data_IF_201114501257
#
_entry.id   IF_201114501257
#
_cell.length_a   1.000
_cell.length_b   1.000
_cell.length_c   1.000
_cell.angle_alpha   90.00
_cell.angle_beta   90.00
_cell.angle_gamma   90.00
#
_symmetry.space_group_name_H-M   'P 1'
#
loop_
_entity.id
_entity.type
_entity.pdbx_description
1 polymer ?
#
# COMPACT_ATOMS: atom_id res chain seq x y z
N UNK A 1 5.30 -20.88 17.85
CA UNK A 1 4.76 -20.19 17.25
C UNK A 1 3.59 -19.55 17.83
N UNK A 2 3.12 -18.35 17.29
CA UNK A 2 1.99 -17.60 18.49
C UNK A 2 0.90 -17.94 18.27
N UNK A 3 -0.35 -17.89 19.08
CA UNK A 3 -0.91 -18.46 19.34
C UNK A 3 -2.22 -18.03 17.83
N UNK A 4 -2.08 -16.70 16.93
CA UNK A 4 -2.95 -16.21 16.13
C UNK A 4 -2.39 -17.29 14.92
N UNK A 5 -0.91 -17.34 14.68
CA UNK A 5 -0.06 -17.75 13.65
C UNK A 5 -0.60 -19.48 13.68
N UNK A 6 -0.77 -20.04 14.68
CA UNK A 6 -1.31 -21.48 14.91
C UNK A 6 -2.98 -21.24 13.95
N UNK A 7 -3.95 -20.80 14.85
CA UNK A 7 -5.17 -20.29 14.17
C UNK A 7 -5.59 -20.57 12.80
N UNK A 8 -4.22 -19.26 12.19
CA UNK A 8 -4.43 -18.74 10.67
C UNK A 8 -4.61 -20.11 10.03
N UNK A 9 -3.43 -20.90 10.28
CA UNK A 9 -2.56 -21.78 9.43
C UNK A 9 -3.81 -23.30 9.51
N UNK A 10 -3.90 -23.91 10.90
CA UNK A 10 -5.31 -24.50 11.25
C UNK A 10 -6.86 -24.56 10.01
N UNK A 11 -7.35 -23.38 10.55
CA UNK A 11 -8.34 -22.46 9.71
C UNK A 11 -8.37 -23.09 8.37
N UNK A 12 -7.04 -22.50 7.65
CA UNK A 12 -7.23 -22.89 6.42
C UNK A 12 -7.28 -24.63 5.98
N UNK A 13 -6.21 -25.14 6.45
CA UNK A 13 -5.42 -26.56 6.42
C UNK A 13 -7.24 -27.12 6.69
N UNK A 14 -7.78 -27.18 7.51
CA UNK A 14 -9.57 -27.51 7.75
C UNK A 14 -10.19 -27.02 6.91
N UNK A 15 -10.14 -26.28 5.84
CA UNK A 15 -11.27 -25.57 4.58
C UNK A 15 -12.09 -24.58 5.31
N UNK A 16 -11.67 -24.34 6.64
CA UNK A 16 -12.15 -22.81 7.11
C UNK A 16 -11.89 -21.36 6.69
N UNK A 17 -11.98 -20.86 5.65
CA UNK A 17 -11.02 -19.86 4.70
C UNK A 17 -11.21 -18.82 5.26
N UNK A 18 -10.71 -17.78 5.73
CA UNK A 18 -11.05 -16.96 6.47
C UNK A 18 -11.43 -15.54 5.54
N UNK A 19 -12.03 -14.62 5.76
CA UNK A 19 -12.46 -13.61 4.90
C UNK A 19 -13.00 -12.31 5.32
N UNK A 20 -12.68 -11.51 4.05
CA UNK A 20 -12.71 -10.30 4.36
C UNK A 20 -13.25 -9.48 3.10
N UNK A 21 -14.72 -8.55 3.12
CA UNK A 21 -15.58 -8.00 2.64
C UNK A 21 -14.84 -6.62 2.27
N UNK A 22 -14.58 -6.19 1.27
CA UNK A 22 -13.43 -4.70 0.92
C UNK A 22 -14.63 -3.87 0.92
N UNK A 23 -14.90 -2.63 1.54
CA UNK A 23 -15.12 -1.57 1.26
C UNK A 23 -14.60 -0.07 1.34
N UNK A 24 -14.87 0.61 0.39
CA UNK A 24 -14.55 2.29 -0.01
C UNK A 24 -15.09 3.31 0.85
N UNK A 25 -14.49 4.19 0.72
CA UNK A 25 -14.95 5.61 0.83
C UNK A 25 -14.89 6.78 -0.29
N UNK A 26 -15.54 7.27 -0.53
CA UNK A 26 -14.98 8.18 -2.27
C UNK A 26 -15.69 9.70 -1.46
N UNK A 27 -14.81 10.55 -1.37
CA UNK A 27 -14.24 12.16 -1.50
C UNK A 27 -14.12 12.69 -2.43
N UNK A 28 -14.64 13.75 -3.15
CA UNK A 28 -14.74 14.16 -3.95
C UNK A 28 -13.88 15.63 -3.13
N UNK A 29 -12.44 16.02 -4.56
CA UNK A 29 -11.74 16.69 -3.42
C UNK A 29 -12.09 18.52 -3.26
N UNK A 30 -13.31 18.22 -3.70
CA UNK A 30 -13.79 19.66 -3.48
C UNK A 30 -14.46 19.74 -2.17
N UNK A 31 -14.96 18.67 -1.41
CA UNK A 31 -15.46 18.35 0.40
C UNK A 31 -14.26 18.45 0.93
N UNK A 32 -12.71 18.58 1.10
CA UNK A 32 -11.50 18.33 1.79
C UNK A 32 -12.04 19.72 2.68
N UNK A 33 -12.27 20.86 2.37
CA UNK A 33 -12.69 22.24 2.83
C UNK A 33 -14.05 22.14 4.18
N UNK A 34 -14.43 21.25 3.48
CA UNK A 34 -16.08 21.10 4.33
C UNK A 34 -16.38 20.42 5.55
N UNK A 35 -14.67 19.77 6.00
CA UNK A 35 -14.50 19.10 7.03
C UNK A 35 -13.82 20.05 8.09
N UNK A 36 -13.99 19.53 9.63
CA UNK A 36 -13.22 20.64 10.46
C UNK A 36 -12.26 19.85 11.02
N UNK A 37 -11.81 18.65 10.00
CA UNK A 37 -10.20 18.08 9.92
C UNK A 37 -9.92 18.21 8.99
N UNK A 38 -8.48 17.89 8.41
CA UNK A 38 -8.20 17.69 7.56
C UNK A 38 -8.09 15.98 7.26
N UNK A 39 -8.73 15.64 6.08
CA UNK A 39 -9.37 14.26 5.64
C UNK A 39 -8.24 13.31 5.30
N UNK A 40 -6.82 14.24 4.58
CA UNK A 40 -5.46 13.36 5.07
C UNK A 40 -4.48 13.09 5.89
N UNK A 41 -5.03 13.66 6.97
CA UNK A 41 -4.68 13.59 8.29
C UNK A 41 -4.83 11.82 8.89
N UNK A 42 -3.69 11.11 8.82
CA UNK A 42 -4.31 9.43 9.51
C UNK A 42 -4.48 9.48 10.84
N UNK A 43 -4.66 10.04 11.60
CA UNK A 43 -4.88 9.91 12.80
C UNK A 43 -6.84 10.23 12.95
N UNK A 44 -7.70 10.66 11.58
CA UNK A 44 -8.77 10.65 11.49
C UNK A 44 -9.31 9.53 11.12
N UNK A 45 -10.79 9.70 11.07
CA UNK A 45 -11.42 8.78 10.20
C UNK A 45 -12.58 9.62 9.42
N UNK A 46 -12.80 9.16 8.22
CA UNK A 46 -13.99 9.80 7.31
C UNK A 46 -15.42 9.18 8.08
N UNK A 47 -16.15 10.43 8.31
CA UNK A 47 -17.30 9.77 8.68
C UNK A 47 -18.58 9.12 7.71
N UNK A 48 -19.01 7.71 8.23
CA UNK A 48 -19.54 6.93 7.58
C UNK A 48 -21.09 7.14 6.67
N UNK A 49 -21.47 8.34 7.74
CA UNK A 49 -23.03 8.72 7.44
C UNK A 49 -22.94 9.81 6.01
N UNK A 50 -21.46 10.42 6.27
CA UNK A 50 -21.48 11.26 4.99
C UNK A 50 -20.45 10.54 3.75
N UNK A 51 -20.01 9.71 4.30
CA UNK A 51 -18.98 9.11 3.19
C UNK A 51 -19.52 7.58 2.94
N UNK A 52 -20.58 7.06 2.38
CA UNK A 52 -21.10 6.01 3.06
C UNK A 52 -19.99 4.59 2.20
N UNK A 53 -20.04 3.70 3.15
CA UNK A 53 -18.81 2.18 2.93
C UNK A 53 -19.88 2.21 1.52
N UNK A 54 -18.80 1.67 0.50
CA UNK A 54 -19.37 1.14 -1.08
C UNK A 54 -18.40 -0.19 -0.93
N UNK A 55 -19.31 -1.14 -1.63
CA UNK A 55 -18.76 -2.91 -1.32
C UNK A 55 -18.00 -3.02 -2.74
N UNK A 56 -16.81 -3.19 -2.62
CA UNK A 56 -15.87 -3.20 -3.83
C UNK A 56 -16.20 -5.03 -4.31
N UNK A 57 -15.21 -5.98 -3.47
CA UNK A 57 -15.37 -7.22 -3.12
C UNK A 57 -15.20 -8.29 -2.06
N UNK A 58 -14.69 -9.27 -1.87
CA UNK A 58 -13.89 -9.90 -0.95
C UNK A 58 -12.72 -10.62 -1.23
N UNK A 59 -11.82 -10.62 -0.12
CA UNK A 59 -10.56 -11.26 -0.11
C UNK A 59 -10.97 -12.84 0.65
N UNK A 60 -10.38 -13.67 0.08
CA UNK A 60 -10.79 -15.17 0.55
C UNK A 60 -9.37 -15.71 1.04
N UNK A 61 -8.53 -16.27 2.07
CA UNK A 61 -7.19 -16.73 2.29
C UNK A 61 -7.86 -18.16 2.31
N UNK A 62 -7.05 -18.56 1.11
CA UNK A 62 -7.87 -20.42 0.93
C UNK A 62 -6.63 -20.93 0.90
N UNK A 63 -5.11 -20.95 1.01
CA UNK A 63 -3.71 -21.42 0.41
C UNK A 63 -2.63 -21.02 1.66
N UNK A 64 -2.31 -22.57 2.26
CA UNK A 64 -1.34 -22.25 3.32
C UNK A 64 -0.12 -21.84 2.52
N UNK A 65 1.27 -21.30 2.99
CA UNK A 65 2.69 -21.13 2.27
C UNK A 65 3.06 -22.79 2.32
N UNK A 66 3.83 -23.13 0.97
CA UNK A 66 4.64 -24.32 1.21
C UNK A 66 5.91 -24.34 1.99
N UNK A 67 6.25 -22.62 1.85
CA UNK A 67 7.75 -22.40 2.57
C UNK A 67 7.84 -21.42 3.51
N UNK A 68 7.64 -21.32 5.07
CA UNK A 68 7.62 -20.10 5.81
C UNK A 68 9.05 -19.04 5.41
N UNK A 69 9.96 -19.36 5.50
CA UNK A 69 11.08 -18.05 4.74
C UNK A 69 10.81 -17.86 3.44
N UNK A 70 11.03 -18.74 2.64
CA UNK A 70 11.08 -18.00 1.33
C UNK A 70 9.19 -17.70 0.98
N UNK A 71 8.39 -17.79 1.32
CA UNK A 71 7.10 -16.84 0.99
C UNK A 71 6.80 -16.19 2.17
N UNK A 72 6.90 -15.80 3.45
CA UNK A 72 6.68 -15.24 4.40
C UNK A 72 7.49 -14.21 4.85
N UNK A 73 8.70 -14.91 5.09
CA UNK A 73 9.79 -14.23 6.02
C UNK A 73 10.44 -13.37 4.63
N UNK A 74 10.53 -13.53 3.24
CA UNK A 74 11.01 -13.03 2.54
C UNK A 74 10.24 -11.75 1.75
N UNK A 75 8.88 -12.12 2.09
CA UNK A 75 8.00 -10.86 1.15
C UNK A 75 8.23 -9.79 1.85
N UNK A 76 7.82 -8.88 0.99
CA UNK A 76 8.17 -7.88 0.28
C UNK A 76 6.50 -6.68 -0.07
N UNK A 77 6.26 -5.93 0.64
CA UNK A 77 4.81 -4.79 0.32
C UNK A 77 5.76 -3.32 0.60
N UNK A 78 5.13 -2.74 -0.89
CA UNK A 78 5.58 -1.39 -0.45
C UNK A 78 4.53 -0.25 -1.03
N UNK A 79 3.97 0.40 -0.57
CA UNK A 79 2.78 1.70 -0.66
C UNK A 79 3.12 2.10 -2.01
N UNK A 80 4.57 2.57 -2.47
CA UNK A 80 4.89 2.82 -3.62
C UNK A 80 4.45 1.92 -4.85
N UNK A 81 4.17 0.64 -4.76
CA UNK A 81 3.53 -0.19 -5.65
C UNK A 81 2.08 0.05 -5.87
N UNK A 82 2.02 1.03 -6.84
CA UNK A 82 0.34 1.28 -7.24
C UNK A 82 0.26 0.76 -8.79
N UNK A 83 -1.25 0.67 -9.04
CA UNK A 83 -1.39 0.44 -10.52
C UNK A 83 -2.55 1.16 -11.21
N UNK A 84 -1.96 1.34 -12.56
CA UNK A 84 -2.74 2.41 -13.02
C UNK A 84 -4.36 2.31 -12.31
N UNK A 85 -4.92 3.83 -12.07
CA UNK A 85 -6.35 3.87 -11.55
C UNK A 85 -5.78 4.24 -9.93
N UNK A 86 -5.03 4.10 -9.29
CA UNK A 86 -4.65 4.33 -7.91
C UNK A 86 -3.37 5.09 -7.78
N UNK A 87 -3.41 5.95 -6.79
CA UNK A 87 -2.59 7.09 -6.70
C UNK A 87 -2.20 7.68 -5.29
N UNK A 88 -1.03 8.61 -4.91
CA UNK A 88 -1.06 8.91 -3.56
C UNK A 88 -1.85 9.82 -3.45
N UNK A 89 -2.34 10.66 -2.26
CA UNK A 89 -2.62 11.29 -1.46
C UNK A 89 -1.53 12.06 -1.21
N UNK A 90 -1.55 13.53 -0.60
CA UNK A 90 -0.66 14.19 -0.42
C UNK A 90 -0.20 13.75 1.55
N UNK A 91 -0.91 12.70 2.25
CA UNK A 91 -0.82 12.62 3.47
C UNK A 91 1.18 12.25 3.80
N UNK A 92 1.03 13.07 4.29
CA UNK A 92 2.76 13.42 4.99
C UNK A 92 3.46 11.96 5.28
N UNK A 93 2.12 11.35 6.13
CA UNK A 93 3.21 9.81 6.54
C UNK A 93 2.80 8.87 5.59
N UNK A 94 1.81 8.58 4.50
CA UNK A 94 1.73 8.11 3.55
C UNK A 94 3.43 8.57 2.44
N UNK A 95 3.30 9.85 2.12
CA UNK A 95 4.77 10.02 1.38
C UNK A 95 6.25 9.64 2.05
N UNK A 96 6.22 9.37 3.36
CA UNK A 96 7.23 9.25 4.22
C UNK A 96 7.63 7.42 3.33
N UNK A 97 6.15 6.68 3.78
CA UNK A 97 6.48 4.67 3.54
C UNK A 97 6.47 4.82 2.19
N UNK A 98 5.72 5.44 1.40
CA UNK A 98 6.32 5.54 -0.31
C UNK A 98 7.89 5.13 -0.53
N UNK A 99 8.34 6.11 0.42
CA UNK A 99 10.04 6.02 0.25
C UNK A 99 10.71 4.35 1.20
N UNK A 100 10.02 4.70 2.08
CA UNK A 100 10.94 4.09 3.46
C UNK A 100 10.76 2.62 3.08
N UNK A 101 9.77 1.74 2.71
CA UNK A 101 9.40 0.27 2.84
C UNK A 101 10.68 0.37 1.56
N UNK A 102 10.73 0.39 0.41
CA UNK A 102 11.71 0.41 -0.63
C UNK A 102 13.02 0.01 -0.28
N UNK A 103 13.13 1.40 0.72
CA UNK A 103 14.53 1.50 1.19
C UNK A 103 14.84 0.09 2.35
N UNK A 104 14.41 -0.12 2.98
CA UNK A 104 14.78 -0.58 3.97
C UNK A 104 14.36 -2.27 3.44
N UNK A 105 13.64 -3.02 2.37
CA UNK A 105 13.58 -3.92 1.56
C UNK A 105 14.76 -4.57 1.23
N UNK A 106 15.06 -3.36 0.07
CA UNK A 106 16.80 -3.49 -0.55
C UNK A 106 17.97 -3.89 0.72
N UNK A 107 17.61 -2.83 2.08
CA UNK A 107 18.76 -3.54 2.89
C UNK A 107 18.78 -5.05 3.22
N UNK A 108 17.21 -5.30 3.15
CA UNK A 108 17.05 -6.74 4.01
C UNK A 108 16.87 -7.93 3.08
N UNK A 109 16.62 -7.47 2.17
CA UNK A 109 16.64 -8.87 1.38
C UNK A 109 17.43 -8.88 0.02
N UNK A 110 18.46 -7.46 0.05
CA UNK A 110 19.14 -7.25 -1.13
C UNK A 110 18.42 -6.30 -2.63
N UNK A 111 19.53 -5.92 -3.25
CA UNK A 111 18.88 -5.06 -4.56
C UNK A 111 18.12 -5.95 -5.57
N UNK A 112 17.73 -7.20 -5.54
CA UNK A 112 17.19 -7.71 -6.36
C UNK A 112 15.95 -8.59 -5.74
N UNK A 113 15.67 -8.12 -4.74
CA UNK A 113 14.19 -8.51 -3.55
C UNK A 113 12.88 -9.00 -4.67
N UNK A 114 13.06 -7.93 -5.71
CA UNK A 114 11.56 -8.17 -6.45
C UNK A 114 11.60 -9.35 -7.39
N UNK A 115 12.93 -9.87 -7.95
CA UNK A 115 12.73 -11.53 -8.04
C UNK A 115 12.27 -12.16 -7.24
N UNK A 116 12.21 -12.51 -6.60
CA UNK A 116 11.77 -13.36 -5.43
C UNK A 116 10.77 -14.31 -6.03
N UNK A 117 10.28 -15.14 -5.61
CA UNK A 117 8.52 -15.52 -6.46
C UNK A 117 7.83 -15.44 -6.03
N UNK A 118 7.77 -14.77 -4.64
CA UNK A 118 6.99 -14.67 -3.59
C UNK A 118 6.25 -13.23 -4.00
N UNK A 119 7.35 -12.24 -4.47
CA UNK A 119 7.49 -10.49 -4.90
C UNK A 119 7.54 -10.14 -6.36
N UNK A 120 7.85 -11.50 -7.58
CA UNK A 120 7.82 -11.35 -8.55
C UNK A 120 6.17 -11.14 -9.24
N UNK A 121 5.96 -9.75 -9.46
CA UNK A 121 4.60 -9.80 -10.32
C UNK A 121 4.12 -10.59 -11.29
N UNK A 122 2.87 -10.79 -11.43
CA UNK A 122 2.53 -12.12 -11.96
C UNK A 122 2.34 -11.44 -13.47
N UNK A 123 2.65 -10.23 -14.36
CA UNK A 123 2.22 -9.78 -15.55
C UNK A 123 4.07 -9.70 -15.75
N UNK A 124 4.05 -9.56 -17.36
CA UNK A 124 4.63 -9.71 -17.61
C UNK A 124 5.42 -7.99 -17.58
N UNK A 125 6.80 -7.83 -17.12
CA UNK A 125 7.78 -6.93 -17.11
C UNK A 125 8.75 -6.95 -17.94
N UNK A 126 9.89 -5.58 -17.96
CA UNK A 126 10.74 -5.24 -19.10
C UNK A 126 11.25 -4.18 -17.89
N UNK A 127 12.35 -4.09 -17.93
CA UNK A 127 13.34 -2.59 -17.53
C UNK A 127 14.95 -2.86 -17.48
N UNK A 128 15.37 -1.99 -17.39
CA UNK A 128 16.88 -2.02 -18.05
C UNK A 128 18.13 -2.26 -16.27
N UNK A 129 17.03 -2.64 -15.27
CA UNK A 129 17.88 -2.82 -14.03
C UNK A 129 19.07 -3.81 -14.88
N UNK A 130 20.23 -4.37 -14.48
CA UNK A 130 21.26 -5.35 -14.69
C UNK A 130 21.50 -5.24 -13.19
N UNK A 131 23.12 -6.29 -12.79
CA UNK A 131 23.27 -6.72 -12.18
C UNK A 131 22.82 -6.73 -10.34
N UNK A 132 23.62 -6.57 -9.81
CA UNK A 132 23.11 -6.41 -8.13
C UNK A 132 23.21 -7.72 -7.62
N UNK A 133 23.87 -7.97 -6.11
CA UNK A 133 23.62 -8.72 -5.57
C UNK A 133 22.68 -10.08 -5.86
N UNK A 134 23.19 -11.22 -6.12
CA UNK A 134 22.20 -12.46 -6.23
C UNK A 134 20.94 -12.28 -7.68
N UNK A 135 21.65 -11.32 -8.11
CA UNK A 135 21.40 -11.46 -9.65
C UNK A 135 20.51 -12.91 -10.47
N UNK A 136 20.00 -13.54 -10.37
CA UNK A 136 19.74 -15.10 -11.21
C UNK A 136 18.83 -14.80 -12.37
N UNK A 137 18.83 -13.40 -12.78
CA UNK A 137 18.03 -13.51 -14.46
C UNK A 137 18.99 -13.81 -15.28
N UNK A 138 18.58 -14.80 -16.53
CA UNK A 138 18.80 -14.67 -17.31
C UNK A 138 18.84 -13.69 -18.60
N UNK A 139 19.83 -13.00 -18.84
CA UNK A 139 19.63 -11.64 -19.77
C UNK A 139 20.69 -12.01 -21.10
N UNK A 140 20.18 -12.01 -22.15
CA UNK A 140 20.98 -11.79 -23.14
C UNK A 140 20.93 -10.93 -24.18
N UNK A 141 20.73 -10.15 -24.00
CA UNK A 141 20.18 -8.39 -24.46
C UNK A 141 21.63 -8.05 -23.73
N UNK A 142 22.58 -6.98 -24.88
CA UNK A 142 23.40 -6.42 -24.86
C UNK A 142 23.03 -4.77 -24.66
N UNK A 143 21.49 -4.44 -24.65
CA UNK A 143 21.35 -2.90 -24.46
C UNK A 143 20.92 -2.86 -23.17
N UNK A 144 21.70 -1.84 -22.16
CA UNK A 144 20.70 -1.40 -20.71
C UNK A 144 20.49 -0.23 -21.05
N UNK A 145 20.44 0.82 -22.08
CA UNK A 145 20.08 2.23 -21.85
C UNK A 145 18.60 2.57 -22.73
N UNK A 146 18.01 3.15 -22.42
CA UNK A 146 17.12 3.72 -22.99
C UNK A 146 16.88 5.20 -23.29
N UNK A 147 16.12 6.21 -24.13
CA UNK A 147 16.21 5.08 -25.59
C UNK A 147 17.28 4.54 -26.52
N UNK A 148 17.32 3.61 -26.88
CA UNK A 148 18.69 2.93 -28.18
C UNK A 148 17.42 2.29 -29.22
N UNK A 149 18.77 2.77 -30.25
CA UNK A 149 18.25 2.78 -31.37
C UNK A 149 18.37 0.87 -31.85
N UNK A 150 19.12 0.35 -31.28
CA UNK A 150 19.13 -1.05 -31.17
C UNK A 150 18.32 -2.16 -30.46
N UNK A 151 17.46 -1.68 -29.52
CA UNK A 151 15.99 -1.65 -29.05
C UNK A 151 15.28 -1.50 -29.50
N UNK A 152 14.01 -1.91 -29.45
CA UNK A 152 12.78 -1.94 -29.78
C UNK A 152 11.90 -1.39 -28.63
N UNK A 153 12.01 -1.73 -27.72
CA UNK A 153 11.48 -1.49 -26.26
C UNK A 153 10.66 0.03 -26.74
N UNK A 154 9.63 0.40 -25.97
CA UNK A 154 9.30 1.84 -25.22
C UNK A 154 8.28 2.16 -24.12
N UNK A 155 8.16 3.22 -23.88
CA UNK A 155 7.78 3.66 -23.06
C UNK A 155 6.37 2.80 -22.80
N UNK A 156 5.74 2.60 -21.38
CA UNK A 156 4.54 2.15 -21.60
C UNK A 156 3.08 2.84 -21.54
N UNK A 157 2.12 2.23 -22.44
CA UNK A 157 1.09 3.32 -22.16
C UNK A 157 0.98 4.33 -20.99
N UNK A 158 0.28 5.89 -21.47
CA UNK A 158 0.46 6.63 -20.15
C UNK A 158 -0.84 6.55 -19.81
N UNK A 159 -1.40 6.58 -18.27
CA UNK A 159 -2.73 6.83 -17.67
C UNK A 159 -2.50 8.24 -16.87
N UNK A 160 -2.63 9.11 -18.02
CA UNK A 160 -2.82 10.05 -17.28
C UNK A 160 -3.53 10.65 -16.49
N UNK A 161 -2.79 11.58 -15.12
CA UNK A 161 -2.95 12.32 -13.97
C UNK A 161 -3.47 13.12 -14.18
N UNK A 162 -4.88 13.79 -13.67
CA UNK A 162 -5.47 15.03 -13.68
C UNK A 162 -4.31 15.89 -13.13
N UNK A 163 -3.30 17.12 -13.95
CA UNK A 163 -2.55 18.06 -12.95
C UNK A 163 -3.20 19.05 -11.31
N UNK A 164 -2.60 18.83 -10.91
CA UNK A 164 -3.24 19.54 -9.40
C UNK A 164 -2.35 20.81 -9.30
N UNK A 165 -2.84 21.81 -9.21
CA UNK A 165 -2.35 23.13 -8.52
C UNK A 165 -1.90 23.27 -7.02
N UNK A 166 -0.51 23.07 -7.11
CA UNK A 166 0.38 23.42 -6.00
C UNK A 166 0.36 24.85 -5.69
N UNK A 167 -0.29 25.47 -4.47
CA UNK A 167 -0.28 26.09 -3.83
C UNK A 167 0.78 27.10 -3.04
N UNK A 168 1.29 28.08 -2.12
CA UNK A 168 2.37 28.32 -0.97
C UNK A 168 3.53 28.28 -1.51
N UNK A 169 4.81 27.81 -0.28
CA UNK A 169 5.51 27.95 -0.14
C UNK A 169 6.24 26.04 0.03
N UNK A 170 7.60 26.08 -0.08
CA UNK A 170 8.17 24.69 0.61
C UNK A 170 8.69 25.04 1.95
N UNK A 171 7.74 24.74 2.60
CA UNK A 171 8.00 24.56 4.47
C UNK A 171 7.67 23.38 4.95
N UNK A 172 8.20 23.24 6.21
CA UNK A 172 8.30 22.56 7.32
C UNK A 172 7.18 22.85 8.42
N UNK A 173 5.94 22.64 8.03
CA UNK A 173 5.01 22.77 9.37
C UNK A 173 4.30 21.63 9.19
N UNK A 174 3.20 21.90 10.50
CA UNK A 174 2.24 21.22 11.26
C UNK A 174 1.23 21.32 9.73
N UNK A 175 -0.04 20.67 9.76
CA UNK A 175 -1.04 20.29 9.23
C UNK A 175 -1.99 21.77 9.72
N UNK A 176 -2.94 22.43 9.37
CA UNK A 176 -4.20 23.56 9.80
C UNK A 176 -5.05 22.88 10.99
N UNK A 177 -5.81 21.79 10.07
CA UNK A 177 -6.76 21.37 10.80
C UNK A 177 -6.65 20.01 11.83
N UNK A 178 -5.80 20.61 12.57
CA UNK A 178 -5.16 19.32 13.75
C UNK A 178 -6.32 18.63 14.35
N UNK A 179 -7.18 18.86 14.95
CA UNK A 179 -8.70 18.61 15.90
C UNK A 179 -8.21 17.33 16.49
N UNK A 180 -6.89 17.32 17.51
CA UNK A 180 -6.49 16.57 18.42
C UNK A 180 -7.37 15.45 19.09
N UNK A 181 -8.75 15.76 19.22
CA UNK A 181 -9.51 15.30 20.45
C UNK A 181 -10.84 14.96 20.34
N UNK A 182 -11.28 15.54 19.50
CA UNK A 182 -12.86 15.36 18.77
C UNK A 182 -13.26 14.12 18.71
N UNK A 183 -12.16 13.55 17.69
CA UNK A 183 -13.02 11.87 17.45
C UNK A 183 -12.46 11.11 18.31
N UNK A 184 -11.07 11.31 18.92
CA UNK A 184 -11.24 10.65 20.31
C UNK A 184 -12.07 10.20 21.52
N UNK A 185 -12.66 11.76 21.64
CA UNK A 185 -13.72 11.32 22.34
C UNK A 185 -15.19 11.22 22.01
N UNK A 186 -15.40 11.30 20.80
CA UNK A 186 -16.50 10.24 19.91
C UNK A 186 -16.66 9.17 19.99
N UNK A 187 -15.19 8.66 19.47
CA UNK A 187 -14.85 7.53 19.84
C UNK A 187 -15.51 6.58 21.36
N UNK A 188 -14.93 7.10 22.18
CA UNK A 188 -14.85 7.10 23.48
C UNK A 188 -16.35 7.36 23.74
N UNK A 189 -17.30 7.56 23.94
CA UNK A 189 -18.63 7.73 24.02
C UNK A 189 -19.61 6.81 22.99
N UNK A 190 -18.60 5.87 22.03
CA UNK A 190 -19.48 5.38 21.16
C UNK A 190 -19.61 3.92 21.80
N UNK A 191 -18.82 3.79 23.08
CA UNK A 191 -18.70 2.38 23.45
C UNK A 191 -19.36 2.16 24.66
N UNK A 192 -19.86 0.82 24.38
CA UNK A 192 -20.62 0.59 25.70
C UNK A 192 -20.32 0.94 27.09
N UNK A 193 -21.08 0.98 28.55
CA UNK A 193 -20.79 1.25 29.50
C UNK A 193 -19.47 0.37 29.99
N UNK A 194 -19.70 -0.81 29.86
CA UNK A 194 -18.70 -2.04 30.14
C UNK A 194 -17.32 -1.39 29.79
N UNK A 195 -17.16 -1.72 28.15
CA UNK A 195 -16.51 -1.03 27.65
C UNK A 195 -15.36 0.31 27.96
N UNK A 196 -16.39 1.00 28.50
CA UNK A 196 -15.53 2.50 29.15
C UNK A 196 -14.77 2.43 30.15
N UNK A 197 -14.80 1.50 31.22
CA UNK A 197 -15.12 1.20 32.34
C UNK A 197 -14.10 0.27 32.47
N UNK A 198 -13.05 -0.55 31.27
CA UNK A 198 -12.58 -1.57 30.94
C UNK A 198 -11.00 -0.83 30.55
#
# INVERSE_FOLDING_TARGET
>A
HSHATQDLYDSIAAGNYPEWKLFIQIMDPEQEDRLDFDPLDVTKTWPEDIFPLQPVGRLVLNKNIDNFFAENEMLAFNPAFVVPGVYYSDDKFLQGRIFAYGDTQRHRLGPNYLLLPANAPKCPHHNNHIDGAMNFLHRDEEIDYFPSRFDPVRHAEKHPLPPRILTGRRTRTKIEKEDNFKQAGDRYRSFSADRQER
#
